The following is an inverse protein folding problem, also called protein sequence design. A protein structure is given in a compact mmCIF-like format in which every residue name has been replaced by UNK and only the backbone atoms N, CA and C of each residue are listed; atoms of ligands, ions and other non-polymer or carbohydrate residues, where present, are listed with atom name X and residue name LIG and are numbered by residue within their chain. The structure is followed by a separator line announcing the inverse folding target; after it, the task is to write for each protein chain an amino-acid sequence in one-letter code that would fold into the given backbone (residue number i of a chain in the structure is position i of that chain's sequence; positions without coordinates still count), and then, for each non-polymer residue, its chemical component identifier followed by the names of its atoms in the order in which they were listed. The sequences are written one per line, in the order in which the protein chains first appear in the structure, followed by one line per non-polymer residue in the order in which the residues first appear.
data_IF_551270611656
#
_entry.id   IF_551270611656
#
_cell.length_a   1.000
_cell.length_b   1.000
_cell.length_c   1.000
_cell.angle_alpha   90.00
_cell.angle_beta   90.00
_cell.angle_gamma   90.00
#
_symmetry.space_group_name_H-M   'P 1'
#
loop_
_entity.id
_entity.type
_entity.pdbx_description
1 polymer ?
#
# COMPACT_ATOMS: atom_id res chain seq x y z
N UNK A 1 0.26 56.49 -35.96
CA UNK A 1 0.99 55.31 -34.85
C UNK A 1 0.29 54.46 -34.55
N UNK A 2 -0.04 53.09 -35.21
CA UNK A 2 -1.18 52.08 -34.75
C UNK A 2 -1.40 51.45 -33.59
N UNK A 3 -2.55 52.32 -33.10
CA UNK A 3 -2.92 51.47 -31.49
C UNK A 3 -3.11 50.21 -31.89
N UNK A 4 -2.11 49.71 -30.82
CA UNK A 4 -2.45 47.88 -30.73
C UNK A 4 -3.73 46.97 -30.55
N UNK A 5 -4.21 46.53 -30.81
CA UNK A 5 -5.92 45.65 -30.43
C UNK A 5 -5.70 45.31 -29.51
N UNK A 6 -6.46 45.31 -28.32
CA UNK A 6 -6.55 44.74 -26.89
C UNK A 6 -6.48 43.47 -27.33
N UNK A 7 -5.33 42.93 -26.47
CA UNK A 7 -5.26 41.41 -25.87
C UNK A 7 -6.91 40.44 -25.75
N UNK A 8 -7.24 39.84 -26.08
CA UNK A 8 -8.47 38.88 -25.83
C UNK A 8 -8.20 38.50 -24.52
N UNK A 9 -8.99 38.18 -23.68
CA UNK A 9 -8.83 38.23 -22.33
C UNK A 9 -8.87 36.45 -22.21
N UNK A 10 -7.54 35.99 -22.05
CA UNK A 10 -7.77 34.47 -21.18
C UNK A 10 -8.75 34.32 -20.34
N UNK A 11 -9.68 34.95 -20.06
CA UNK A 11 -10.69 34.78 -18.96
C UNK A 11 -11.59 33.21 -18.83
N UNK A 12 -11.93 32.78 -19.60
CA UNK A 12 -12.18 31.69 -19.89
C UNK A 12 -12.06 30.26 -19.03
N UNK A 13 -10.54 30.35 -19.74
CA UNK A 13 -9.45 28.72 -19.47
C UNK A 13 -9.01 29.22 -18.21
N UNK A 14 -8.65 30.74 -17.58
CA UNK A 14 -8.20 30.50 -16.53
C UNK A 14 -9.03 29.92 -15.38
N UNK A 15 -10.64 30.92 -15.34
CA UNK A 15 -11.75 30.66 -14.58
C UNK A 15 -11.83 29.09 -14.29
N UNK A 16 -12.31 28.24 -15.62
CA UNK A 16 -12.09 26.55 -15.35
C UNK A 16 -11.15 25.67 -14.77
N UNK A 17 -10.11 26.52 -14.96
CA UNK A 17 -9.13 25.63 -14.01
C UNK A 17 -9.01 26.24 -12.68
N UNK A 18 -9.23 27.55 -12.48
CA UNK A 18 -9.38 28.40 -10.77
C UNK A 18 -10.56 27.28 -10.18
N UNK A 19 -11.61 27.33 -10.56
CA UNK A 19 -12.95 26.40 -10.29
C UNK A 19 -12.36 24.67 -10.52
N UNK A 20 -11.68 24.01 -11.20
CA UNK A 20 -11.65 22.69 -11.23
C UNK A 20 -10.43 22.42 -10.07
N UNK A 21 -9.39 23.49 -9.36
CA UNK A 21 -8.75 23.60 -8.23
C UNK A 21 -9.14 23.60 -6.79
N UNK A 22 -10.77 24.45 -7.22
CA UNK A 22 -11.24 24.82 -5.92
C UNK A 22 -11.21 23.47 -5.07
N UNK A 23 -11.40 23.92 -3.60
CA UNK A 23 -10.61 22.91 -2.59
C UNK A 23 -12.67 21.83 -2.26
N UNK A 24 -13.61 22.60 -3.03
CA UNK A 24 -14.84 21.96 -2.92
C UNK A 24 -14.90 20.72 -4.30
N UNK A 25 -14.51 21.10 -5.16
CA UNK A 25 -14.22 20.37 -6.76
C UNK A 25 -13.70 18.78 -5.87
N UNK A 26 -12.29 19.48 -5.47
CA UNK A 26 -11.49 18.30 -5.44
C UNK A 26 -12.19 17.16 -4.17
N UNK A 27 -12.48 17.92 -3.39
CA UNK A 27 -13.34 16.87 -2.15
C UNK A 27 -14.47 16.28 -2.41
N UNK A 28 -15.56 17.17 -3.32
CA UNK A 28 -16.54 16.44 -4.00
C UNK A 28 -16.10 15.38 -5.24
N UNK A 29 -14.52 15.34 -5.79
CA UNK A 29 -14.26 14.34 -6.62
C UNK A 29 -14.23 13.41 -5.37
N UNK A 30 -13.47 13.33 -4.79
CA UNK A 30 -12.73 12.45 -3.80
C UNK A 30 -14.08 11.59 -2.88
N UNK A 31 -15.13 12.14 -2.47
CA UNK A 31 -16.15 11.65 -2.52
C UNK A 31 -17.21 10.78 -3.36
N UNK A 32 -17.38 11.62 -4.43
CA UNK A 32 -17.55 10.66 -5.75
C UNK A 32 -16.87 9.33 -5.68
N UNK A 33 -15.57 9.26 -5.78
CA UNK A 33 -14.87 8.32 -6.31
C UNK A 33 -14.78 6.94 -4.95
N UNK A 34 -14.88 7.89 -3.50
CA UNK A 34 -15.08 6.31 -2.66
C UNK A 34 -16.48 6.11 -2.93
N UNK A 35 -17.30 6.54 -3.08
CA UNK A 35 -19.42 6.29 -3.17
C UNK A 35 -19.04 5.39 -4.45
N UNK A 36 -18.63 5.95 -5.46
CA UNK A 36 -18.31 4.52 -6.46
C UNK A 36 -17.48 3.24 -6.11
N UNK A 37 -16.12 3.49 -5.71
CA UNK A 37 -15.52 2.29 -4.89
C UNK A 37 -15.76 1.78 -4.34
N UNK A 38 -16.95 1.86 -3.44
CA UNK A 38 -17.73 0.98 -2.34
C UNK A 38 -18.51 0.58 -3.08
N UNK A 39 -19.27 0.96 -4.24
CA UNK A 39 -20.91 0.52 -4.70
C UNK A 39 -19.62 -0.99 -5.74
N UNK A 40 -18.56 -0.38 -5.83
CA UNK A 40 -18.71 -1.41 -7.21
C UNK A 40 -17.87 -2.56 -5.69
N UNK A 41 -17.26 -2.27 -5.06
CA UNK A 41 -16.39 -3.64 -3.96
C UNK A 41 -17.43 -4.12 -3.48
N UNK A 42 -19.12 -3.15 -2.99
CA UNK A 42 -20.19 -4.36 -2.79
C UNK A 42 -20.37 -4.82 -3.63
N UNK A 43 -20.77 -4.75 -5.02
CA UNK A 43 -22.06 -5.27 -5.89
C UNK A 43 -21.17 -5.58 -6.77
N UNK A 44 -20.02 -5.46 -7.49
CA UNK A 44 -19.45 -5.93 -8.53
C UNK A 44 -19.12 -7.73 -8.72
N UNK A 45 -18.96 -7.48 -9.60
CA UNK A 45 -18.98 -9.59 -10.26
C UNK A 45 -17.66 -9.50 -9.38
N UNK A 46 -17.27 -10.77 -9.61
CA UNK A 46 -15.98 -11.70 -8.94
C UNK A 46 -15.18 -11.04 -7.33
N UNK A 47 -16.68 -11.00 -6.58
CA UNK A 47 -15.85 -10.55 -5.28
C UNK A 47 -14.99 -9.83 -4.78
N UNK A 48 -15.05 -8.34 -4.95
CA UNK A 48 -13.74 -7.26 -4.98
C UNK A 48 -13.78 -7.36 -3.68
N UNK A 49 -14.42 -7.75 -2.63
CA UNK A 49 -14.48 -7.83 -1.07
C UNK A 49 -13.76 -8.70 -0.39
N UNK A 50 -13.69 -10.07 -1.24
CA UNK A 50 -13.32 -11.16 -0.53
C UNK A 50 -12.25 -11.48 0.83
N UNK A 51 -11.20 -10.75 0.77
CA UNK A 51 -10.37 -10.51 1.94
C UNK A 51 -11.22 -9.79 3.17
N UNK A 52 -11.74 -8.81 2.85
CA UNK A 52 -12.39 -8.60 3.80
C UNK A 52 -14.07 -9.16 4.35
N UNK A 53 -15.00 -9.13 3.38
CA UNK A 53 -15.93 -9.82 3.82
C UNK A 53 -16.35 -11.37 3.64
N UNK A 54 -15.00 -11.93 3.39
CA UNK A 54 -14.62 -13.38 3.90
C UNK A 54 -13.60 -13.31 4.54
N UNK A 55 -12.47 -13.07 4.47
CA UNK A 55 -11.25 -13.54 5.28
C UNK A 55 -11.08 -12.84 6.76
N UNK A 56 -10.86 -11.34 6.45
CA UNK A 56 -10.60 -10.84 7.64
C UNK A 56 -11.87 -10.81 8.49
N UNK A 57 -13.18 -11.08 8.21
CA UNK A 57 -14.50 -11.25 8.98
C UNK A 57 -14.46 -12.29 9.45
N UNK A 58 -13.66 -13.52 8.99
CA UNK A 58 -13.72 -14.78 9.63
C UNK A 58 -12.87 -14.88 10.80
N UNK A 59 -11.47 -14.38 10.47
CA UNK A 59 -10.71 -14.01 11.34
C UNK A 59 -11.11 -13.31 12.86
N UNK A 60 -11.68 -12.06 12.71
CA UNK A 60 -13.00 -11.44 13.44
C UNK A 60 -13.93 -12.20 14.50
N UNK A 61 -14.39 -12.92 13.65
CA UNK A 61 -15.52 -13.90 13.47
C UNK A 61 -15.02 -14.80 14.82
N UNK A 62 -13.87 -15.63 14.22
CA UNK A 62 -13.22 -16.49 15.57
C UNK A 62 -12.59 -16.23 16.72
N UNK A 63 -11.63 -14.94 16.60
CA UNK A 63 -11.50 -14.22 17.57
C UNK A 63 -12.35 -13.63 18.54
N UNK A 64 -13.91 -13.66 18.38
CA UNK A 64 -14.68 -12.96 19.28
C UNK A 64 -15.64 -14.30 19.84
N UNK A 65 -15.88 -15.46 18.97
CA UNK A 65 -16.24 -16.29 19.59
C UNK A 65 -15.60 -17.21 20.48
N UNK A 66 -14.32 -17.29 20.93
CA UNK A 66 -13.16 -17.47 21.34
C UNK A 66 -12.19 -18.75 20.70
N UNK A 67 -12.30 -18.60 19.68
CA UNK A 67 -11.48 -19.25 18.80
C UNK A 67 -9.94 -18.62 19.40
N UNK A 68 -9.31 -19.27 18.07
CA UNK A 68 -7.32 -18.72 18.34
C UNK A 68 -7.49 -17.22 17.55
N UNK A 69 -6.73 -16.45 18.03
CA UNK A 69 -5.94 -15.30 17.24
C UNK A 69 -5.07 -15.14 16.63
N UNK A 70 -5.39 -15.03 15.48
CA UNK A 70 -4.19 -15.07 14.35
C UNK A 70 -2.66 -14.08 14.43
N UNK A 71 -1.75 -14.68 14.26
CA UNK A 71 -0.67 -13.73 14.56
C UNK A 71 -0.29 -13.75 16.26
N UNK A 72 -1.29 -14.24 17.01
CA UNK A 72 -0.95 -14.58 18.64
C UNK A 72 -0.76 -16.54 19.11
N UNK A 73 -2.40 -16.96 18.88
CA UNK A 73 -2.60 -17.90 18.64
C UNK A 73 -1.53 -19.10 17.80
N UNK A 74 -1.95 -18.84 16.54
CA UNK A 74 -1.76 -19.59 15.27
C UNK A 74 -0.89 -18.49 14.41
N UNK A 75 0.16 -19.36 13.37
CA UNK A 75 0.70 -18.34 12.56
C UNK A 75 -0.36 -17.43 11.81
N UNK A 76 0.21 -16.63 10.64
CA UNK A 76 -0.66 -15.06 10.24
C UNK A 76 0.56 -14.93 9.09
N UNK A 77 -0.04 -14.49 8.17
CA UNK A 77 0.01 -13.55 6.55
C UNK A 77 0.68 -12.39 6.97
N UNK A 78 0.15 -11.88 7.88
CA UNK A 78 -0.26 -10.24 8.41
C UNK A 78 1.00 -10.28 9.37
N UNK A 79 1.74 -8.97 9.51
CA UNK A 79 2.05 -8.37 11.08
C UNK A 79 1.22 -7.89 11.78
N UNK A 80 0.80 -7.81 13.06
CA UNK A 80 -0.24 -7.74 14.28
C UNK A 80 -0.75 -7.00 14.00
N UNK A 81 -0.60 -5.40 13.85
CA UNK A 81 -1.24 -4.46 13.71
C UNK A 81 -1.91 -4.57 12.50
N UNK A 82 -2.30 -5.46 11.54
CA UNK A 82 -3.38 -5.07 11.31
C UNK A 82 -4.53 -5.96 11.60
N UNK A 83 -4.38 -6.12 12.68
CA UNK A 83 -5.82 -5.99 13.73
C UNK A 83 -6.14 -4.94 13.77
N UNK A 84 -5.65 -3.54 13.80
CA UNK A 84 -6.34 -2.59 14.35
C UNK A 84 -7.30 -1.84 13.11
N UNK A 85 -7.41 -2.30 12.28
CA UNK A 85 -8.48 -1.97 11.06
C UNK A 85 -9.74 -3.08 10.92
N UNK A 86 -9.26 -4.35 11.22
CA UNK A 86 -9.82 -5.43 10.62
C UNK A 86 -10.73 -5.56 12.39
N UNK A 87 -10.26 -4.73 13.75
CA UNK A 87 -11.08 -5.10 14.69
C UNK A 87 -11.71 -3.93 14.54
N UNK A 88 -11.38 -2.59 14.35
CA UNK A 88 -12.37 -1.76 14.31
C UNK A 88 -13.63 -1.71 13.41
N UNK A 89 -13.26 -2.37 12.21
CA UNK A 89 -14.23 -2.94 11.54
C UNK A 89 -15.69 -3.30 11.98
N UNK A 90 -15.56 -4.42 13.09
CA UNK A 90 -16.04 -5.38 13.83
C UNK A 90 -17.05 -4.17 14.86
N UNK A 91 -16.94 -2.84 14.71
CA UNK A 91 -17.54 -2.59 15.76
C UNK A 91 -19.48 -2.48 15.68
N UNK A 92 -20.01 -2.56 14.88
CA UNK A 92 -21.19 -3.20 15.08
C UNK A 92 -21.44 -4.43 14.15
N UNK A 93 -20.37 -5.12 14.94
CA UNK A 93 -20.56 -7.07 14.49
C UNK A 93 -20.32 -7.02 12.99
N UNK A 94 -20.54 -8.84 12.82
CA UNK A 94 -20.56 -9.20 11.27
C UNK A 94 -21.57 -8.95 10.26
N UNK A 95 -22.43 -8.14 10.66
CA UNK A 95 -23.61 -7.62 9.88
C UNK A 95 -23.26 -5.92 9.61
N UNK A 96 -22.43 -5.31 9.94
CA UNK A 96 -21.95 -3.91 9.57
C UNK A 96 -20.37 -4.33 9.25
N UNK A 97 -19.81 -5.07 9.36
CA UNK A 97 -18.59 -4.99 9.09
C UNK A 97 -17.85 -4.48 7.86
N UNK A 98 -18.15 -4.96 6.58
CA UNK A 98 -18.04 -4.45 5.33
C UNK A 98 -18.29 -2.69 5.11
N UNK A 99 -19.17 -2.48 5.76
CA UNK A 99 -19.62 -1.02 5.43
C UNK A 99 -18.38 -0.21 6.62
N UNK A 100 -18.82 -0.50 7.69
CA UNK A 100 -18.00 -0.09 8.21
C UNK A 100 -15.87 -0.41 8.13
N UNK A 101 -15.66 -0.62 7.23
CA UNK A 101 -14.11 -0.72 6.95
C UNK A 101 -14.02 0.03 5.40
N UNK A 102 -15.12 0.18 4.65
CA UNK A 102 -15.02 0.78 3.69
C UNK A 102 -15.59 2.83 4.20
N UNK A 103 -15.94 3.08 5.40
CA UNK A 103 -16.16 4.27 6.15
C UNK A 103 -14.21 4.22 6.79
N UNK A 104 -13.98 3.37 7.31
CA UNK A 104 -12.46 3.45 7.85
C UNK A 104 -11.60 3.65 6.90
N UNK A 105 -11.60 2.90 5.73
CA UNK A 105 -11.15 3.26 4.39
C UNK A 105 -10.90 4.46 3.73
N UNK A 106 -12.66 4.58 3.84
CA UNK A 106 -12.35 6.35 3.38
C UNK A 106 -12.28 7.22 4.24
N UNK A 107 -12.00 7.14 5.47
CA UNK A 107 -11.54 7.89 6.65
C UNK A 107 -9.97 8.53 6.37
N UNK A 108 -9.16 7.10 6.46
CA UNK A 108 -7.54 7.44 6.06
C UNK A 108 -7.30 7.89 4.72
N UNK A 109 -7.67 7.41 3.70
CA UNK A 109 -7.66 8.00 2.43
C UNK A 109 -7.99 9.80 2.64
N UNK A 110 -9.26 9.51 3.11
CA UNK A 110 -9.85 11.62 3.78
C UNK A 110 -8.29 12.24 4.17
N UNK A 111 -8.03 11.74 5.17
CA UNK A 111 -6.41 12.38 5.94
C UNK A 111 -5.24 12.27 5.01
N UNK A 112 -4.90 11.46 4.02
CA UNK A 112 -3.94 11.55 2.87
C UNK A 112 -3.97 12.59 2.21
N UNK A 113 -5.25 12.43 1.65
CA UNK A 113 -6.02 13.52 0.51
C UNK A 113 -5.84 14.97 1.58
N UNK A 114 -6.07 15.36 2.18
CA UNK A 114 -6.03 16.58 2.80
C UNK A 114 -4.74 17.06 3.30
N UNK A 115 -3.55 16.08 3.12
CA UNK A 115 -2.23 16.17 3.36
C UNK A 115 -1.54 16.71 2.40
N UNK A 116 -1.93 15.68 1.16
CA UNK A 116 -1.72 16.39 -0.31
C UNK A 116 -2.25 17.48 -0.49
N UNK A 117 -3.11 18.01 0.12
CA UNK A 117 -3.70 19.47 -0.61
C UNK A 117 -3.24 20.63 -0.26
N UNK A 118 -2.55 19.83 1.11
CA UNK A 118 -1.99 21.32 2.49
C UNK A 118 -1.13 22.71 1.63
N UNK A 119 -0.38 21.86 0.62
CA UNK A 119 0.22 22.67 0.09
C UNK A 119 -0.22 23.45 -0.94
N UNK A 120 -1.44 23.14 -1.53
CA UNK A 120 -2.22 23.74 -3.10
C UNK A 120 -0.83 23.98 -3.89
N UNK A 121 0.12 23.64 -4.11
CA UNK A 121 1.33 23.82 -5.12
C UNK A 121 1.04 23.28 -6.51
N UNK A 122 1.36 23.41 -7.55
CA UNK A 122 1.03 23.13 -9.00
C UNK A 122 1.05 21.28 -8.39
N UNK A 123 2.33 20.78 -7.75
CA UNK A 123 2.52 19.56 -7.88
C UNK A 123 2.04 18.94 -6.56
N UNK A 124 1.32 19.54 -5.71
CA UNK A 124 0.63 18.85 -4.63
C UNK A 124 -0.88 18.89 -5.51
N UNK A 125 -1.20 19.90 -5.89
CA UNK A 125 -2.70 19.19 -7.13
C UNK A 125 -2.76 18.65 -7.59
N UNK A 126 -1.58 18.70 -8.49
CA UNK A 126 -1.01 16.89 -9.50
C UNK A 126 -1.48 15.97 -8.59
N UNK A 127 -0.48 15.74 -7.20
CA UNK A 127 -0.49 14.32 -7.04
C UNK A 127 -1.35 13.95 -6.33
N UNK A 128 -2.46 15.15 -5.73
CA UNK A 128 -4.12 14.79 -5.53
C UNK A 128 -4.71 14.21 -6.23
N UNK A 129 -4.60 15.17 -7.93
CA UNK A 129 -5.51 14.52 -8.86
C UNK A 129 -5.18 13.30 -9.19
N UNK A 130 -3.77 12.80 -9.24
CA UNK A 130 -3.24 11.56 -9.93
C UNK A 130 -3.49 10.76 -8.67
N UNK A 131 -3.64 10.92 -7.46
CA UNK A 131 -3.83 9.89 -6.72
C UNK A 131 -5.51 9.70 -6.33
N UNK A 132 -6.91 10.19 -7.00
CA UNK A 132 -7.79 9.71 -7.23
C UNK A 132 -7.92 9.45 -8.68
N UNK A 133 -7.34 9.34 -9.20
CA UNK A 133 -7.47 8.94 -10.69
C UNK A 133 -6.69 7.35 -10.87
N UNK A 134 -5.96 7.13 -9.74
CA UNK A 134 -5.12 5.94 -9.36
C UNK A 134 -6.59 5.24 -8.68
N UNK A 135 -6.84 5.31 -7.43
CA UNK A 135 -7.78 4.95 -6.98
C UNK A 135 -9.12 4.18 -7.80
N UNK A 136 -9.24 5.12 -9.05
CA UNK A 136 -10.21 5.00 -9.97
C UNK A 136 -9.93 3.53 -11.31
N UNK A 137 -8.68 3.48 -11.58
CA UNK A 137 -7.64 3.03 -12.24
C UNK A 137 -7.56 1.65 -11.67
N UNK A 138 -7.19 0.98 -10.21
CA UNK A 138 -7.24 0.26 -9.61
C UNK A 138 -8.68 -0.59 -9.55
N UNK A 139 -9.76 0.33 -9.12
CA UNK A 139 -11.17 0.11 -9.55
C UNK A 139 -10.99 -0.71 -8.03
N UNK A 140 -11.95 -1.40 -7.10
CA UNK A 140 -12.70 -2.05 -5.86
C UNK A 140 -11.73 -2.57 -5.14
N UNK A 141 -10.50 -2.95 -5.61
CA UNK A 141 -9.22 -3.76 -4.83
C UNK A 141 -8.83 -2.34 -4.00
N UNK A 142 -8.70 -1.54 -4.55
CA UNK A 142 -8.12 0.37 -3.74
C UNK A 142 -9.12 0.28 -2.35
N UNK A 143 -10.27 -0.34 -1.74
CA UNK A 143 -10.99 -0.36 -1.02
C UNK A 143 -10.94 -1.89 -0.24
N UNK A 144 -11.00 -2.92 -1.09
CA UNK A 144 -11.18 -4.23 -0.50
C UNK A 144 -9.68 -4.84 0.00
N UNK A 145 -8.35 -4.12 -0.20
CA UNK A 145 -7.84 -4.82 0.99
C UNK A 145 -7.01 -4.22 1.81
N UNK A 146 -6.58 -4.24 2.85
CA UNK A 146 -5.52 -4.26 3.96
C UNK A 146 -4.52 -3.02 3.44
N UNK A 147 -3.72 -2.89 2.27
CA UNK A 147 -3.27 -1.77 1.89
C UNK A 147 -3.57 -0.75 1.89
N UNK A 148 -5.09 -0.21 1.68
CA UNK A 148 -6.15 1.09 2.28
C UNK A 148 -5.54 1.22 3.50
N UNK A 149 -4.92 0.68 4.16
CA UNK A 149 -4.33 1.47 5.74
C UNK A 149 -3.27 1.13 5.36
N UNK A 150 -2.56 1.10 4.97
CA UNK A 150 -1.03 1.28 4.30
C UNK A 150 -0.39 2.11 3.59
N UNK A 151 -1.25 2.70 2.52
CA UNK A 151 -1.18 3.68 2.03
C UNK A 151 -1.14 5.01 3.01
N UNK A 152 -2.26 5.61 3.20
CA UNK A 152 -2.12 6.60 3.66
C UNK A 152 -1.15 7.42 4.47
N UNK A 153 -0.15 6.36 5.59
CA UNK A 153 0.75 6.56 6.19
C UNK A 153 1.90 6.26 5.49
N UNK A 154 2.11 5.49 4.57
CA UNK A 154 2.91 5.89 3.49
C UNK A 154 3.23 7.17 2.43
N UNK A 155 2.23 7.55 2.34
CA UNK A 155 2.22 9.18 1.46
C UNK A 155 2.33 9.96 2.72
N UNK A 156 1.78 9.74 3.93
CA UNK A 156 2.02 10.84 5.02
C UNK A 156 3.95 10.99 5.28
N UNK A 157 4.28 9.96 5.40
CA UNK A 157 5.89 9.50 5.42
C UNK A 157 6.17 9.85 4.80
N UNK A 158 6.19 9.97 3.43
CA UNK A 158 7.08 10.50 2.60
C UNK A 158 7.48 11.74 2.73
N UNK A 159 5.66 12.60 2.42
CA UNK A 159 5.81 14.08 2.78
C UNK A 159 6.06 14.81 3.98
N UNK A 160 6.33 13.81 5.03
CA UNK A 160 7.27 14.59 6.09
C UNK A 160 8.38 13.81 5.91
N UNK A 161 9.01 13.36 5.44
CA UNK A 161 10.28 12.56 5.14
C UNK A 161 11.81 13.44 5.27
N UNK A 162 11.52 15.25 4.71
CA UNK A 162 12.20 15.87 5.36
C UNK A 162 12.73 16.83 6.14
N UNK A 163 11.08 17.03 6.71
CA UNK A 163 10.38 18.01 7.73
C UNK A 163 10.06 17.53 9.09
N UNK A 164 9.81 15.83 9.21
CA UNK A 164 9.71 15.74 10.65
C UNK A 164 10.12 13.87 10.37
N UNK A 165 11.21 14.01 10.43
CA UNK A 165 11.37 12.74 10.09
C UNK A 165 11.41 11.60 11.14
N UNK A 166 11.42 12.13 12.19
CA UNK A 166 10.64 10.46 13.40
C UNK A 166 9.34 10.52 13.29
N UNK A 167 8.49 11.80 12.70
CA UNK A 167 6.77 11.26 13.03
C UNK A 167 6.53 10.50 11.52
N UNK A 168 7.73 10.93 10.50
CA UNK A 168 8.00 10.21 9.13
C UNK A 168 7.94 8.45 9.29
N UNK A 169 9.36 8.31 9.71
CA UNK A 169 9.76 6.65 10.80
C UNK A 169 8.66 6.40 11.20
N UNK A 170 8.17 6.80 11.82
CA UNK A 170 7.13 6.28 12.82
C UNK A 170 6.25 5.84 11.88
N UNK A 171 5.17 6.40 11.16
CA UNK A 171 4.34 6.11 10.63
C UNK A 171 4.53 5.05 9.53
N UNK A 172 5.77 5.00 8.67
CA UNK A 172 6.17 4.33 7.97
C UNK A 172 6.66 2.81 8.64
N UNK A 173 7.14 2.82 9.95
CA UNK A 173 7.02 1.69 10.88
C UNK A 173 5.59 0.76 11.27
N UNK A 174 4.47 1.90 11.52
CA UNK A 174 3.38 1.67 11.88
C UNK A 174 2.72 0.71 10.50
N UNK A 175 2.98 1.53 9.17
CA UNK A 175 2.90 0.93 8.21
C UNK A 175 3.48 -0.73 7.74
N UNK A 176 4.07 -0.52 8.22
CA UNK A 176 5.38 -1.75 8.18
C UNK A 176 4.81 -2.88 8.90
N UNK A 177 4.16 -2.90 9.68
CA UNK A 177 3.73 -3.61 10.95
C UNK A 177 2.14 -3.89 10.70
N UNK A 178 1.28 -3.25 9.65
CA UNK A 178 0.35 -3.58 9.18
C UNK A 178 0.55 -4.59 8.14
N UNK A 179 1.41 -3.99 7.13
CA UNK A 179 2.07 -4.93 5.81
C UNK A 179 2.93 -4.17 5.31
N UNK A 180 4.17 -5.08 4.83
CA UNK A 180 5.44 -4.71 5.31
C UNK A 180 6.49 -4.03 4.12
N UNK A 181 5.47 -3.89 3.08
CA UNK A 181 5.80 -2.69 1.82
C UNK A 181 6.38 -1.18 2.18
N UNK A 182 5.90 -0.80 3.11
CA UNK A 182 6.58 0.52 3.62
C UNK A 182 7.31 0.05 4.21
N UNK A 183 8.31 -0.62 4.65
CA UNK A 183 9.65 -0.98 4.84
C UNK A 183 10.42 -0.64 3.98
N UNK A 184 10.49 -0.92 2.62
CA UNK A 184 11.29 -0.29 1.19
C UNK A 184 11.34 0.91 1.31
N UNK A 185 10.28 1.75 1.59
CA UNK A 185 10.24 3.13 1.67
C UNK A 185 11.30 3.66 2.87
N UNK A 186 10.91 3.26 3.87
CA UNK A 186 11.63 3.48 4.96
C UNK A 186 13.12 2.68 4.44
N UNK A 187 13.67 1.87 4.25
CA UNK A 187 14.71 1.39 3.85
C UNK A 187 15.67 2.85 2.91
N UNK A 188 14.83 3.47 1.60
CA UNK A 188 15.26 3.96 0.94
C UNK A 188 15.48 5.49 1.56
N UNK A 189 14.38 5.92 2.63
CA UNK A 189 15.10 7.36 3.13
C UNK A 189 16.37 6.92 4.33
N UNK A 190 16.95 6.02 4.74
CA UNK A 190 17.96 5.68 5.50
C UNK A 190 18.56 5.92 4.89
N UNK A 191 18.65 5.13 3.10
CA UNK A 191 20.12 5.93 2.24
C UNK A 191 20.12 7.25 1.91
N UNK A 192 18.82 7.93 1.63
CA UNK A 192 19.09 9.50 1.32
C UNK A 192 18.63 10.45 2.07
N UNK A 193 18.27 9.97 3.18
CA UNK A 193 18.67 11.57 3.98
C UNK A 193 19.43 11.45 5.34
N UNK A 194 19.94 12.60 5.05
CA UNK A 194 20.93 12.81 6.38
C UNK A 194 19.92 13.32 7.56
N UNK A 195 20.54 12.61 8.69
CA UNK A 195 20.29 12.86 9.61
C UNK A 195 19.64 11.85 10.39
N UNK A 196 20.39 10.61 10.47
CA UNK A 196 20.00 9.05 10.26
C UNK A 196 19.58 8.53 11.66
N UNK A 197 19.67 9.49 12.54
CA UNK A 197 19.42 8.88 14.37
C UNK A 197 18.15 8.76 14.64
N UNK A 198 16.74 9.33 14.24
CA UNK A 198 15.41 9.79 14.48
C UNK A 198 15.03 8.34 13.00
N UNK A 199 15.49 8.28 12.41
CA UNK A 199 15.11 7.23 10.62
C UNK A 199 15.41 5.67 11.37
N UNK A 200 16.49 5.49 12.12
CA UNK A 200 16.65 4.52 13.10
C UNK A 200 16.47 4.14 14.29
N UNK A 201 16.18 5.30 15.09
CA UNK A 201 15.90 4.84 16.68
C UNK A 201 14.22 4.40 16.31
N UNK A 202 13.80 5.29 15.61
CA UNK A 202 12.03 5.66 16.33
C UNK A 202 11.70 3.94 15.76
N UNK A 203 11.97 3.68 14.24
CA UNK A 203 11.51 1.69 13.83
C UNK A 203 11.98 1.01 14.97
N UNK A 204 13.39 1.35 15.12
CA UNK A 204 13.56 0.24 16.37
C UNK A 204 13.15 0.02 17.60
N UNK A 205 12.50 0.96 18.39
CA UNK A 205 12.15 1.44 19.54
C UNK A 205 10.55 1.15 19.19
N UNK A 206 9.82 1.96 17.99
CA UNK A 206 8.24 1.19 17.61
C UNK A 206 7.81 -0.06 17.68
N UNK A 207 9.23 -0.56 17.09
CA UNK A 207 8.78 -2.28 16.79
C UNK A 207 9.35 -3.17 17.56
N UNK A 208 10.28 -2.73 18.84
CA UNK A 208 10.29 -3.32 19.91
C UNK A 208 9.55 -3.53 20.90
N UNK A 209 8.74 -2.27 20.72
CA UNK A 209 7.46 -2.02 21.56
C UNK A 209 6.07 -3.16 21.13
N UNK A 210 6.13 -3.23 19.56
CA UNK A 210 5.06 -3.82 19.67
C UNK A 210 5.76 -5.30 19.56
N UNK A 211 6.57 -5.66 19.50
CA UNK A 211 7.18 -7.08 19.63
C UNK A 211 7.07 -7.79 21.36
N UNK A 212 7.19 -6.93 22.08
CA UNK A 212 7.36 -6.95 23.63
C UNK A 212 5.74 -6.82 24.32
N UNK A 213 5.18 -6.16 23.57
CA UNK A 213 3.37 -6.23 23.53
C UNK A 213 2.77 -7.54 22.70
N UNK A 214 3.61 -8.00 21.89
CA UNK A 214 3.08 -9.56 21.34
C UNK A 214 3.24 -10.47 22.60
N UNK A 215 4.38 -10.57 22.89
CA UNK A 215 5.13 -11.16 23.58
C UNK A 215 4.44 -11.81 24.92
N UNK A 216 4.11 -10.25 26.00
CA UNK A 216 3.17 -10.28 27.02
C UNK A 216 1.62 -10.82 26.62
N UNK A 217 1.23 -11.07 25.49
CA UNK A 217 0.01 -11.25 25.28
C UNK A 217 0.29 -13.08 24.71
N UNK A 218 1.52 -13.27 24.73
CA UNK A 218 1.73 -14.98 24.72
C UNK A 218 2.06 -15.51 23.48
N UNK A 219 2.14 -14.12 21.74
CA UNK A 219 2.11 -14.23 20.63
C UNK A 219 3.31 -14.53 20.11
N UNK A 220 4.73 -14.70 20.82
CA UNK A 220 5.91 -14.46 20.87
C UNK A 220 6.47 -15.38 19.54
N UNK A 221 5.67 -16.66 19.85
CA UNK A 221 6.58 -17.44 18.71
C UNK A 221 6.02 -17.00 17.37
N UNK A 222 4.75 -16.34 17.40
CA UNK A 222 3.91 -15.81 15.94
C UNK A 222 4.74 -15.02 15.69
N UNK A 223 5.53 -14.03 16.06
CA UNK A 223 5.31 -12.50 15.80
C UNK A 223 6.02 -12.03 14.58
N UNK A 224 6.60 -12.97 13.69
CA UNK A 224 7.39 -12.95 12.33
C UNK A 224 6.69 -14.46 11.42
N UNK A 225 5.90 -14.86 11.83
CA UNK A 225 5.54 -15.95 11.43
C UNK A 225 5.04 -15.93 9.81
N UNK A 226 4.65 -14.30 9.32
CA UNK A 226 4.41 -13.38 8.18
C UNK A 226 5.38 -13.35 7.48
N UNK A 227 6.84 -14.02 7.79
CA UNK A 227 8.13 -13.61 7.35
C UNK A 227 8.23 -14.98 6.29
N UNK A 228 8.20 -16.09 7.22
CA UNK A 228 7.90 -17.73 6.65
C UNK A 228 6.83 -17.98 5.78
N UNK A 229 5.54 -17.49 6.24
CA UNK A 229 4.07 -17.50 5.24
C UNK A 229 5.01 -17.27 3.76
N UNK A 230 5.57 -16.71 3.34
CA UNK A 230 5.68 -16.33 2.15
C UNK A 230 6.65 -17.46 0.90
N UNK A 231 7.25 -18.01 1.78
CA UNK A 231 8.28 -19.39 1.56
C UNK A 231 7.74 -20.38 0.98
N UNK A 232 6.62 -21.19 0.40
CA UNK A 232 6.07 -22.43 0.32
C UNK A 232 4.86 -21.60 -0.89
N UNK A 233 4.90 -20.76 -1.29
CA UNK A 233 4.11 -20.07 -2.31
C UNK A 233 4.43 -20.39 -3.56
N UNK A 234 3.15 -20.61 -4.22
CA UNK A 234 3.37 -21.73 -5.90
C UNK A 234 3.48 -20.01 -6.71
N UNK A 235 3.41 -20.64 -7.74
CA UNK A 235 3.89 -19.18 -9.15
C UNK A 235 2.43 -18.99 -8.92
N UNK A 236 1.74 -18.23 -8.46
CA UNK A 236 0.26 -17.21 -8.68
C UNK A 236 -0.10 -16.83 -10.40
N UNK A 237 -0.79 -16.85 -10.75
CA UNK A 237 -1.47 -16.80 -11.79
C UNK A 237 -1.55 -15.43 -12.02
N UNK A 238 -1.68 -14.55 -11.53
CA UNK A 238 -1.29 -13.04 -11.95
C UNK A 238 -0.10 -12.89 -11.70
N UNK A 239 1.39 -13.42 -11.73
CA UNK A 239 2.57 -13.19 -11.26
C UNK A 239 2.89 -13.65 -12.90
N UNK A 240 3.81 -12.51 -13.57
CA UNK A 240 4.42 -11.90 -14.82
C UNK A 240 5.09 -13.59 -15.24
N UNK A 241 6.02 -13.90 -14.28
CA UNK A 241 6.51 -15.06 -14.71
C UNK A 241 5.36 -16.28 -15.19
N UNK A 242 4.31 -16.24 -14.70
CA UNK A 242 3.46 -17.24 -14.57
C UNK A 242 2.53 -17.41 -16.01
N UNK A 243 2.82 -16.67 -16.70
CA UNK A 243 2.14 -16.79 -18.34
C UNK A 243 2.95 -17.23 -19.26
N UNK A 244 3.83 -17.58 -19.37
CA UNK A 244 3.96 -19.26 -20.00
C UNK A 244 3.31 -20.19 -19.46
N UNK A 245 2.38 -20.74 -18.42
CA UNK A 245 2.55 -21.83 -17.86
C UNK A 245 0.66 -21.32 -18.12
N UNK A 246 0.06 -20.34 -17.57
CA UNK A 246 -1.45 -20.13 -18.04
C UNK A 246 -1.44 -19.83 -19.06
N UNK A 247 -0.56 -19.81 -20.53
CA UNK A 247 -0.97 -19.91 -22.04
C UNK A 247 -0.88 -21.90 -22.25
N UNK A 248 -0.07 -22.12 -21.89
CA UNK A 248 0.22 -23.95 -21.90
C UNK A 248 -1.57 -24.31 -21.16
N UNK A 249 -1.68 -23.67 -20.20
CA UNK A 249 -3.28 -24.39 -19.48
C UNK A 249 -4.16 -24.23 -20.32
N UNK A 250 -4.12 -23.68 -21.19
CA UNK A 250 -5.44 -23.64 -22.49
C UNK A 250 -5.24 -25.06 -23.66
N UNK A 251 -3.98 -25.57 -23.82
CA UNK A 251 -3.47 -26.68 -24.80
C UNK A 251 -3.27 -28.10 -24.15
N UNK A 252 -4.13 -28.66 -24.33
CA UNK A 252 -4.34 -30.15 -23.80
C UNK A 252 -2.90 -31.11 -24.17
N UNK A 253 -2.77 -31.47 -22.85
CA UNK A 253 -1.67 -32.23 -22.33
C UNK A 253 -0.26 -32.15 -22.58
N UNK A 254 -0.09 -30.33 -22.07
CA UNK A 254 0.81 -29.89 -21.14
C UNK A 254 1.08 -29.66 -19.98
N UNK A 255 0.01 -30.86 -19.17
CA UNK A 255 -0.22 -31.04 -17.65
C UNK A 255 0.13 -29.20 -17.00
N UNK A 256 0.00 -28.06 -17.70
CA UNK A 256 -0.22 -27.04 -17.20
C UNK A 256 -1.93 -26.59 -16.72
N UNK A 257 -2.15 -26.00 -15.48
CA UNK A 257 -3.63 -26.10 -15.19
C UNK A 257 -3.45 -24.96 -13.67
N UNK A 258 -4.72 -24.30 -13.19
CA UNK A 258 -4.93 -23.11 -12.32
C UNK A 258 -5.72 -24.13 -11.08
N UNK A 259 -4.93 -23.98 -10.38
CA UNK A 259 -4.46 -24.64 -8.48
C UNK A 259 -5.69 -23.56 -8.17
N UNK A 260 -6.21 -23.72 -7.19
CA UNK A 260 -6.94 -22.94 -5.97
C UNK A 260 -6.55 -23.31 -4.61
N UNK A 261 -5.06 -22.90 -4.16
CA UNK A 261 -4.39 -23.01 -2.97
C UNK A 261 -4.93 -22.27 -1.31
N UNK A 262 -6.41 -23.72 -0.97
CA UNK A 262 -6.87 -22.94 -0.11
C UNK A 262 -6.67 -22.29 1.28
N UNK A 263 -4.79 -23.11 1.56
CA UNK A 263 -4.35 -22.70 2.84
C UNK A 263 -3.80 -21.40 2.62
N UNK A 264 -3.69 -20.96 1.24
CA UNK A 264 -3.14 -19.57 1.48
C UNK A 264 -4.43 -18.44 0.74
N UNK A 265 -5.43 -18.90 0.04
CA UNK A 265 -6.42 -18.81 -0.49
C UNK A 265 -5.63 -17.60 -1.58
N UNK A 266 -5.14 -18.56 -2.68
CA UNK A 266 -4.62 -17.99 -3.67
C UNK A 266 -4.62 -18.67 -4.98
N UNK A 267 -4.85 -18.16 -6.40
CA UNK A 267 -4.91 -19.09 -7.17
C UNK A 267 -3.16 -19.54 -7.88
N UNK A 268 -2.72 -20.52 -7.88
CA UNK A 268 -2.09 -20.80 -8.33
C UNK A 268 -1.89 -21.67 -9.77
N UNK A 269 -0.33 -21.71 -10.52
CA UNK A 269 0.10 -22.25 -11.73
C UNK A 269 1.14 -22.90 -11.49
N UNK A 270 0.13 -24.47 -11.49
CA UNK A 270 0.39 -25.53 -11.87
C UNK A 270 1.03 -26.25 -13.12
N UNK A 271 2.12 -26.92 -13.10
CA UNK A 271 2.90 -27.28 -14.53
C UNK A 271 4.41 -28.27 -14.44
N UNK A 272 4.60 -28.68 -15.32
CA UNK A 272 6.15 -28.74 -15.57
C UNK A 272 7.19 -27.54 -15.81
N UNK A 273 8.18 -27.54 -14.83
CA UNK A 273 9.27 -26.27 -14.41
C UNK A 273 8.32 -25.39 -13.31
N UNK A 274 7.30 -25.32 -12.82
CA UNK A 274 6.39 -24.32 -11.93
C UNK A 274 7.36 -24.32 -10.62
N UNK A 275 7.87 -25.32 -10.30
CA UNK A 275 8.16 -25.43 -8.96
C UNK A 275 9.73 -24.72 -8.79
N UNK A 276 10.21 -25.31 -10.14
CA UNK A 276 11.68 -24.53 -10.09
C UNK A 276 11.52 -23.13 -10.74
N UNK A 277 10.91 -22.88 -11.53
CA UNK A 277 10.67 -21.30 -11.06
C UNK A 277 10.52 -20.62 -10.21
N UNK A 278 8.99 -20.99 -8.95
CA UNK A 278 8.49 -20.56 -7.80
C UNK A 278 9.75 -20.22 -7.32
N UNK A 279 10.74 -21.31 -6.68
CA UNK A 279 12.30 -21.22 -6.26
C UNK A 279 13.19 -20.50 -6.53
N UNK A 280 13.24 -20.13 -7.95
CA UNK A 280 14.32 -18.78 -8.53
C UNK A 280 13.98 -17.56 -7.68
N UNK A 281 12.42 -17.19 -8.15
CA UNK A 281 11.63 -15.98 -7.58
C UNK A 281 12.32 -14.96 -6.81
N UNK A 282 12.52 -16.00 -5.39
CA UNK A 282 12.67 -15.11 -3.96
C UNK A 282 14.20 -14.82 -3.84
N UNK A 283 15.20 -15.44 -4.59
CA UNK A 283 16.57 -15.08 -5.11
C UNK A 283 16.32 -14.21 -6.16
N UNK A 284 15.74 -14.30 -7.29
CA UNK A 284 15.66 -13.25 -8.13
C UNK A 284 15.64 -11.59 -7.56
N UNK A 285 14.37 -11.63 -6.63
CA UNK A 285 13.93 -10.74 -5.95
C UNK A 285 14.93 -9.82 -5.13
N UNK A 286 15.84 -10.70 -4.61
CA UNK A 286 16.58 -10.70 -3.26
C UNK A 286 17.46 -9.23 -4.49
N UNK A 287 17.98 -10.44 -5.70
CA UNK A 287 19.46 -9.69 -6.99
C UNK A 287 18.48 -8.45 -7.30
N UNK A 288 17.44 -8.44 -7.91
CA UNK A 288 16.64 -7.22 -7.63
C UNK A 288 16.69 -5.94 -6.97
N UNK A 289 16.15 -6.36 -5.99
CA UNK A 289 16.15 -5.08 -4.88
C UNK A 289 18.05 -4.71 -4.63
N UNK A 290 18.84 -5.19 -4.26
CA UNK A 290 20.19 -5.52 -4.44
C UNK A 290 20.54 -4.30 -5.69
N UNK A 291 20.15 -4.94 -6.52
CA UNK A 291 20.69 -4.14 -8.01
C UNK A 291 19.79 -2.39 -7.91
N UNK A 292 18.43 -2.45 -7.38
CA UNK A 292 18.17 -1.34 -7.41
C UNK A 292 18.56 -0.15 -5.98
N UNK A 293 19.07 -0.95 -4.63
CA UNK A 293 20.01 -0.30 -4.01
C UNK A 293 21.12 0.32 -4.30
N UNK A 294 21.83 -0.36 -5.59
CA UNK A 294 23.23 -0.49 -5.69
C UNK A 294 23.07 1.06 -7.10
N UNK A 295 21.87 0.67 -7.56
CA UNK A 295 21.84 1.70 -8.38
C UNK A 295 21.69 3.31 -7.83
N UNK A 296 20.84 3.06 -6.93
CA UNK A 296 20.08 4.62 -5.99
C UNK A 296 21.68 4.92 -5.24
N UNK A 297 22.38 4.17 -4.58
CA UNK A 297 23.78 4.83 -3.85
C UNK A 297 24.57 5.05 -5.52
N UNK A 298 24.85 4.24 -6.32
CA UNK A 298 25.51 5.24 -7.33
C UNK A 298 24.81 6.45 -7.81
N UNK A 299 23.74 6.58 -7.98
CA UNK A 299 23.00 7.93 -8.42
C UNK A 299 23.35 8.80 -7.30
N UNK A 300 23.32 8.30 -5.81
CA UNK A 300 23.82 9.35 -4.83
C UNK A 300 25.32 9.99 -4.84
N UNK A 301 26.30 8.76 -5.14
CA UNK A 301 27.40 9.21 -5.45
C UNK A 301 28.24 10.37 -6.34
N UNK A 302 27.46 9.95 -7.49
CA UNK A 302 27.43 10.83 -8.91
C UNK A 302 27.67 12.62 -8.84
N UNK A 303 26.13 12.57 -7.92
CA UNK A 303 25.84 13.92 -7.37
C UNK A 303 26.83 14.98 -6.25
N UNK A 304 27.33 14.04 -5.53
CA UNK A 304 28.62 14.69 -4.64
C UNK A 304 29.51 14.52 -5.18
N UNK A 305 30.40 14.01 -6.99
CA UNK A 305 31.02 14.33 -7.44
C UNK A 305 30.91 15.81 -8.05
N UNK A 306 29.71 15.96 -8.58
CA UNK A 306 29.25 17.48 -8.87
C UNK A 306 29.20 18.62 -8.44
N UNK A 307 30.68 18.84 -7.73
CA UNK A 307 30.37 19.86 -6.62
C UNK A 307 30.20 21.66 -7.47
N UNK A 308 29.27 22.29 -8.35
CA UNK A 308 28.75 23.65 -9.08
C UNK A 308 27.26 23.39 -9.38
N UNK A 309 26.08 22.98 -8.65
CA UNK A 309 24.88 23.60 -9.10
C UNK A 309 24.11 23.58 -7.66
N UNK A 310 24.63 23.90 -5.97
CA UNK A 310 24.05 23.41 -5.14
C UNK A 310 24.42 25.06 -4.85
N UNK A 311 24.58 26.23 -5.46
CA UNK A 311 23.80 27.47 -4.21
C UNK A 311 22.90 28.60 -5.50
N UNK A 312 22.12 28.07 -5.76
CA UNK A 312 20.97 29.09 -6.39
C UNK A 312 19.49 28.71 -5.49
N UNK A 313 19.22 29.26 -4.41
CA UNK A 313 17.85 29.60 -3.91
C UNK A 313 17.71 29.66 -2.63
N UNK A 314 17.47 30.77 -2.21
CA UNK A 314 17.46 30.34 -0.41
C UNK A 314 16.32 31.24 -0.74
#
# INVERSE_FOLDING_TARGET
MPSSPPRASARPLDRLRENRDSAAVLWGSFALVHVLLSLLALFAPGLPMGDVSIVYKEWMRTAVEGGGIAGIDTGWVYPILAWAPMSASWLFGAGGYDLMWLVLVTLADAAAFALLLRGRSRPSLAAARWWLLFLVLLGPIAVGRIDAFTAPPAIAGMLWAATRPGAAAFLLTIGTWIKVWPAAILAAALLVLRGRVRTVIVPAVTSAVIVVAVVLVGGGDQVFSFVTDQTDRGLQIEAVVSTPWMWLSVVPGTGSYVYYAADINTFEMHGPGTEFAASLMTPLLALAMLGVALLGLRALARRAERPGCSRSSR
#
